data_IF_552897108069
#
_entry.id   IF_552897108069
#
_cell.length_a   1.000
_cell.length_b   1.000
_cell.length_c   1.000
_cell.angle_alpha   90.00
_cell.angle_beta   90.00
_cell.angle_gamma   90.00
#
_symmetry.space_group_name_H-M   'P 1'
#
loop_
_entity.id
_entity.type
_entity.pdbx_description
1 polymer ?
#
# COMPACT_ATOMS: atom_id res chain seq x y z
N UNK A 1 -8.26 34.04 9.69
CA UNK A 1 -9.23 32.81 8.47
C UNK A 1 -8.45 32.44 7.45
N UNK A 2 -7.25 33.12 6.62
CA UNK A 2 -6.50 33.43 5.53
C UNK A 2 -5.78 31.99 5.36
N UNK A 3 -5.02 31.49 6.18
CA UNK A 3 -4.65 30.22 6.24
C UNK A 3 -5.80 28.85 6.04
N UNK A 4 -6.91 28.75 6.55
CA UNK A 4 -7.92 28.18 6.57
C UNK A 4 -8.27 27.76 5.18
N UNK A 5 -9.11 29.54 4.53
CA UNK A 5 -9.24 29.34 3.60
C UNK A 5 -8.52 29.06 2.42
N UNK A 6 -6.99 29.27 2.07
CA UNK A 6 -6.13 28.70 1.19
C UNK A 6 -5.93 27.24 1.76
N UNK A 7 -6.25 26.52 2.53
CA UNK A 7 -6.04 25.15 2.69
C UNK A 7 -7.18 24.71 2.18
N UNK A 8 -8.30 24.98 2.25
CA UNK A 8 -9.70 24.09 1.51
C UNK A 8 -9.47 23.30 0.48
N UNK A 9 -10.26 22.47 0.38
CA UNK A 9 -10.55 21.30 -0.36
C UNK A 9 -10.75 22.21 -1.33
N UNK A 10 -10.37 22.16 -2.69
CA UNK A 10 -10.92 22.85 -3.64
C UNK A 10 -10.14 22.37 -5.18
N UNK A 11 -10.26 22.85 -6.91
CA UNK A 11 -9.82 22.37 -7.71
C UNK A 11 -8.03 23.80 -7.31
N UNK A 12 -7.14 22.98 -7.58
CA UNK A 12 -5.91 24.19 -8.13
C UNK A 12 -5.17 23.48 -9.20
N UNK A 13 -4.18 24.25 -9.24
CA UNK A 13 -3.25 23.52 -10.58
C UNK A 13 -2.13 22.79 -9.58
N UNK A 14 -1.70 21.71 -10.34
CA UNK A 14 -1.10 21.32 -10.24
C UNK A 14 -0.27 20.61 -10.91
N UNK A 15 1.30 20.35 -10.83
CA UNK A 15 2.10 19.47 -12.39
C UNK A 15 2.01 18.23 -12.02
N UNK A 16 1.20 17.34 -12.65
CA UNK A 16 1.04 15.76 -12.71
C UNK A 16 1.96 15.47 -14.19
N UNK A 17 2.84 14.11 -13.15
CA UNK A 17 3.19 13.83 -14.62
C UNK A 17 2.91 12.61 -15.44
N UNK A 18 3.30 12.87 -16.44
CA UNK A 18 3.01 11.77 -17.69
C UNK A 18 2.63 10.05 -17.51
N UNK A 19 3.72 9.94 -16.89
CA UNK A 19 3.72 8.50 -16.54
C UNK A 19 3.13 7.73 -15.44
N UNK A 20 2.48 8.30 -14.54
CA UNK A 20 1.86 8.48 -13.41
C UNK A 20 0.10 8.49 -13.72
N UNK A 21 -0.60 9.14 -15.10
CA UNK A 21 -1.76 8.95 -15.61
C UNK A 21 -1.66 7.66 -16.72
N UNK A 22 -0.77 7.80 -17.60
CA UNK A 22 -0.06 6.71 -18.33
C UNK A 22 0.75 5.81 -18.52
N UNK A 23 0.12 4.83 -17.27
CA UNK A 23 1.25 3.71 -16.66
C UNK A 23 1.95 2.71 -18.14
N UNK A 24 1.15 2.22 -18.90
CA UNK A 24 1.20 1.70 -19.92
C UNK A 24 2.38 2.00 -21.24
N UNK A 25 2.92 3.42 -21.49
CA UNK A 25 3.44 4.46 -22.32
C UNK A 25 5.00 4.21 -21.52
N UNK A 26 5.51 3.18 -21.23
CA UNK A 26 7.10 2.85 -20.26
C UNK A 26 8.08 2.78 -21.36
N UNK A 27 8.30 3.05 -22.23
CA UNK A 27 9.07 2.79 -23.62
C UNK A 27 9.42 4.27 -23.97
N UNK A 28 8.86 5.46 -23.75
CA UNK A 28 8.38 6.74 -24.41
C UNK A 28 9.15 7.49 -23.45
N UNK A 29 9.75 8.45 -23.63
CA UNK A 29 10.74 9.99 -23.37
C UNK A 29 9.21 10.81 -24.09
N UNK A 30 8.53 11.81 -22.84
CA UNK A 30 7.36 13.01 -22.91
C UNK A 30 8.49 14.45 -22.74
N UNK A 31 7.80 15.16 -23.63
CA UNK A 31 8.54 16.29 -23.92
C UNK A 31 7.46 17.13 -23.71
N UNK A 32 6.40 18.31 -22.56
CA UNK A 32 7.16 17.84 -21.46
C UNK A 32 6.80 16.39 -20.61
N UNK A 33 7.77 16.31 -19.51
CA UNK A 33 7.74 15.32 -18.77
C UNK A 33 6.46 14.79 -17.88
N UNK A 34 5.64 16.83 -17.84
CA UNK A 34 4.99 16.94 -16.68
C UNK A 34 3.70 18.02 -16.92
N UNK A 35 2.45 17.89 -16.90
CA UNK A 35 1.46 18.77 -17.32
C UNK A 35 0.72 19.28 -16.18
N UNK A 36 0.46 20.80 -16.29
CA UNK A 36 -0.08 21.81 -15.38
C UNK A 36 -1.44 20.87 -15.46
N UNK A 37 -2.40 20.60 -14.84
CA UNK A 37 -3.98 20.42 -14.28
C UNK A 37 -4.73 20.82 -13.25
N UNK A 38 -5.85 21.23 -13.29
CA UNK A 38 -6.69 21.16 -12.29
C UNK A 38 -6.84 20.38 -11.66
N UNK A 39 -6.48 19.95 -10.19
CA UNK A 39 -6.88 18.84 -9.42
C UNK A 39 -7.60 19.01 -8.36
N UNK A 40 -8.01 18.05 -7.56
CA UNK A 40 -8.61 18.35 -5.91
C UNK A 40 -6.99 18.61 -5.38
N UNK A 41 -7.29 19.34 -4.48
CA UNK A 41 -5.99 19.34 -3.17
C UNK A 41 -6.66 20.55 -2.39
N UNK A 42 -5.91 20.20 -1.40
CA UNK A 42 -6.00 20.77 0.22
C UNK A 42 -6.92 20.09 1.17
N UNK A 43 -6.49 20.39 2.48
CA UNK A 43 -7.26 19.43 3.50
C UNK A 43 -8.63 19.40 3.94
N UNK A 44 -9.13 18.90 4.60
CA UNK A 44 -10.64 18.66 5.16
C UNK A 44 -10.10 19.05 6.50
N UNK A 45 -11.52 19.15 7.86
CA UNK A 45 -11.70 19.25 8.62
C UNK A 45 -11.27 17.66 9.80
N UNK A 46 -11.27 17.28 9.44
CA UNK A 46 -11.23 15.70 9.51
C UNK A 46 -10.44 14.67 8.52
N UNK A 47 -9.41 13.95 9.10
CA UNK A 47 -8.45 13.12 8.66
C UNK A 47 -9.24 11.97 7.70
N UNK A 48 -9.86 11.86 8.65
CA UNK A 48 -11.13 10.28 7.76
C UNK A 48 -11.74 10.67 6.79
N UNK A 49 -11.99 12.17 6.29
CA UNK A 49 -12.32 12.72 5.15
C UNK A 49 -11.16 12.76 3.82
N UNK A 50 -11.48 12.35 2.72
CA UNK A 50 -10.75 12.52 1.68
C UNK A 50 -11.03 13.96 0.54
N UNK A 51 -10.00 14.69 0.10
CA UNK A 51 -10.71 15.20 -0.79
C UNK A 51 -10.88 14.96 -1.89
N UNK A 52 -12.35 14.65 -2.58
CA UNK A 52 -12.32 14.16 -3.98
C UNK A 52 -13.51 14.87 -5.05
N UNK A 53 -12.66 14.43 -6.29
CA UNK A 53 -13.63 15.05 -7.37
C UNK A 53 -15.27 14.64 -7.07
N UNK A 54 -16.43 15.73 -7.27
CA UNK A 54 -17.13 15.65 -7.70
C UNK A 54 -17.93 15.70 -9.23
N UNK A 55 -17.15 16.46 -10.45
CA UNK A 55 -16.92 16.97 -11.26
C UNK A 55 -15.86 16.93 -12.29
N UNK A 56 -15.57 16.24 -12.76
CA UNK A 56 -14.61 16.15 -14.00
C UNK A 56 -14.90 16.36 -15.41
N UNK A 57 -13.93 16.71 -16.53
CA UNK A 57 -13.68 17.07 -17.54
C UNK A 57 -12.47 16.41 -18.12
N UNK A 58 -12.37 16.35 -19.49
CA UNK A 58 -11.28 16.14 -20.24
C UNK A 58 -10.60 17.18 -21.38
N UNK A 59 -9.56 17.07 -20.73
CA UNK A 59 -8.15 18.41 -21.49
C UNK A 59 -7.55 17.33 -22.93
N UNK A 60 -7.21 17.85 -24.00
CA UNK A 60 -6.25 17.38 -24.95
C UNK A 60 -5.44 18.26 -24.90
N UNK A 61 -3.97 17.51 -24.85
CA UNK A 61 -2.41 18.45 -24.80
C UNK A 61 -1.79 17.82 -25.63
N UNK A 62 -1.02 18.74 -26.83
CA UNK A 62 0.41 18.31 -27.79
C UNK A 62 1.07 18.31 -26.81
N UNK A 63 1.89 16.87 -26.87
CA UNK A 63 2.97 16.23 -25.87
C UNK A 63 4.18 15.33 -27.42
N UNK A 64 5.30 16.06 -27.12
CA UNK A 64 6.46 15.19 -27.81
C UNK A 64 6.57 14.06 -27.32
N UNK A 65 6.51 13.15 -27.87
CA UNK A 65 7.07 11.76 -27.78
C UNK A 65 8.11 11.57 -28.67
N UNK A 66 8.92 10.58 -27.77
CA UNK A 66 10.61 10.78 -28.16
C UNK A 66 10.69 8.98 -27.83
N UNK A 67 10.91 8.30 -29.10
CA UNK A 67 11.73 6.82 -28.97
C UNK A 67 12.81 6.78 -28.88
N UNK A 68 13.50 6.30 -27.64
CA UNK A 68 15.04 5.87 -28.07
C UNK A 68 15.17 5.21 -29.53
N UNK A 69 16.43 6.11 -30.29
CA UNK A 69 16.95 5.27 -32.04
C UNK A 69 15.87 5.49 -33.30
N UNK A 70 14.79 6.07 -32.49
CA UNK A 70 13.72 6.45 -33.73
C UNK A 70 13.64 8.31 -34.15
N UNK A 71 12.43 8.42 -34.48
CA UNK A 71 12.50 9.99 -34.34
C UNK A 71 11.28 10.42 -33.62
N UNK A 72 11.19 11.60 -33.47
CA UNK A 72 10.06 12.51 -32.66
C UNK A 72 8.81 12.73 -32.70
N UNK A 73 7.65 12.59 -32.61
CA UNK A 73 6.09 12.89 -32.93
C UNK A 73 5.42 13.52 -32.20
N UNK A 74 4.54 14.59 -32.49
CA UNK A 74 4.01 15.32 -31.21
C UNK A 74 2.51 14.39 -31.34
N UNK A 75 2.01 13.85 -30.05
CA UNK A 75 0.69 13.18 -30.05
C UNK A 75 0.00 14.50 -29.16
N UNK A 76 -1.56 14.11 -29.49
CA UNK A 76 -2.67 14.71 -28.64
C UNK A 76 -3.00 13.26 -27.45
N UNK A 77 -2.33 14.02 -26.17
CA UNK A 77 -3.19 12.93 -25.24
C UNK A 77 -3.80 13.91 -24.44
N UNK A 78 -5.10 13.05 -23.64
CA UNK A 78 -6.07 13.55 -22.95
C UNK A 78 -5.73 12.67 -21.64
N UNK A 79 -6.24 14.21 -20.63
CA UNK A 79 -6.40 14.11 -19.46
C UNK A 79 -7.26 14.67 -18.58
N UNK A 80 -7.67 14.14 -17.61
CA UNK A 80 -8.73 14.19 -16.55
C UNK A 80 -8.19 15.58 -15.51
N UNK A 81 -9.20 16.74 -15.94
CA UNK A 81 -9.43 18.12 -14.69
C UNK A 81 -10.94 18.16 -13.99
N UNK A 82 -10.54 18.14 -12.68
CA UNK A 82 -11.36 18.44 -11.42
C UNK A 82 -11.83 19.67 -11.89
N UNK A 83 -13.54 20.13 -11.74
CA UNK A 83 -14.13 21.29 -11.71
C UNK A 83 -14.86 21.37 -10.25
N UNK A 84 -14.95 20.81 -9.53
CA UNK A 84 -15.77 20.67 -8.46
C UNK A 84 -14.83 19.59 -7.64
N UNK A 85 -14.75 19.99 -6.19
CA UNK A 85 -13.94 18.98 -5.50
C UNK A 85 -15.57 19.39 -3.48
N UNK A 86 -15.21 17.83 -2.97
CA UNK A 86 -16.05 18.02 -1.76
C UNK A 86 -15.14 16.72 -1.15
N UNK A 87 -15.14 17.37 0.30
CA UNK A 87 -14.77 16.43 1.50
C UNK A 87 -15.48 15.09 1.75
N UNK A 88 -15.37 13.84 1.08
CA UNK A 88 -15.84 12.74 1.27
C UNK A 88 -15.44 11.53 2.39
N UNK A 89 -15.39 11.25 3.47
CA UNK A 89 -15.48 9.44 3.87
C UNK A 89 -14.05 8.86 2.87
N UNK A 90 -13.27 8.32 3.16
CA UNK A 90 -12.16 7.62 3.17
C UNK A 90 -12.73 6.48 2.95
N UNK A 91 -13.05 5.73 1.86
CA UNK A 91 -13.28 4.16 1.69
C UNK A 91 -12.02 3.56 1.81
N UNK A 92 -11.87 2.66 3.48
CA UNK A 92 -10.92 1.70 3.63
C UNK A 92 -10.63 0.75 2.80
N UNK A 93 -10.20 0.78 1.29
CA UNK A 93 -9.80 -0.28 0.39
C UNK A 93 -8.50 -0.69 0.83
N UNK A 94 -9.13 -2.43 1.43
CA UNK A 94 -7.91 -2.69 1.61
C UNK A 94 -7.52 -3.31 0.37
N UNK A 95 -6.20 -2.85 -0.03
CA UNK A 95 -5.22 -3.00 -1.20
C UNK A 95 -5.12 -4.38 -0.49
N UNK A 96 -5.86 -5.42 -1.88
CA UNK A 96 -5.50 -6.62 -2.27
C UNK A 96 -4.72 -7.22 -3.19
N UNK A 97 -3.54 -6.69 -2.94
CA UNK A 97 -1.88 -7.01 -3.76
C UNK A 97 -2.56 -7.91 -4.04
N UNK A 98 -3.01 -8.68 -5.55
CA UNK A 98 -3.30 -9.06 -6.52
C UNK A 98 -1.98 -9.83 -7.00
N UNK A 99 -0.86 -10.92 -6.16
CA UNK A 99 -0.16 -11.06 -6.94
C UNK A 99 -0.80 -12.29 -8.01
N UNK A 100 -0.88 -11.81 -9.18
CA UNK A 100 -0.36 -12.84 -10.44
C UNK A 100 0.12 -14.13 -10.18
N UNK A 101 -0.44 -15.66 -10.14
CA UNK A 101 0.61 -16.32 -9.93
C UNK A 101 1.02 -17.25 -11.01
N UNK A 102 2.15 -16.78 -11.14
CA UNK A 102 3.21 -17.38 -12.26
C UNK A 102 2.72 -19.05 -12.71
N UNK A 103 2.47 -19.65 -13.88
CA UNK A 103 2.37 -21.03 -14.15
C UNK A 103 3.68 -21.72 -14.08
N UNK A 104 3.90 -22.42 -12.85
CA UNK A 104 5.28 -23.21 -12.82
C UNK A 104 4.42 -24.44 -12.86
N UNK A 105 4.60 -26.04 -14.09
CA UNK A 105 4.17 -26.87 -13.91
C UNK A 105 5.49 -27.69 -13.05
N UNK A 106 4.40 -27.91 -12.19
CA UNK A 106 5.11 -29.28 -11.02
C UNK A 106 3.79 -30.08 -10.65
N UNK A 107 4.02 -31.13 -11.09
CA UNK A 107 3.21 -32.37 -10.28
C UNK A 107 3.78 -32.80 -9.00
N UNK A 108 3.11 -32.37 -7.30
CA UNK A 108 3.30 -33.15 -6.82
C UNK A 108 2.35 -33.44 -5.39
N UNK A 109 1.02 -34.24 -5.03
CA UNK A 109 0.20 -34.30 -3.97
C UNK A 109 -0.29 -33.72 -2.83
N UNK A 110 -1.26 -32.90 -3.11
CA UNK A 110 -1.82 -32.62 -2.33
C UNK A 110 -2.32 -33.33 -0.47
N UNK A 111 -1.99 -31.99 0.53
CA UNK A 111 -2.09 -32.31 1.98
C UNK A 111 -3.03 -31.29 1.98
N UNK A 112 -4.38 -31.08 2.11
CA UNK A 112 -5.26 -30.55 2.56
C UNK A 112 -5.34 -29.79 3.69
N UNK A 113 -4.43 -28.46 3.68
CA UNK A 113 -4.02 -27.94 5.01
C UNK A 113 -5.45 -26.73 5.20
N UNK A 114 -6.16 -26.96 5.84
CA UNK A 114 -7.65 -25.98 6.31
C UNK A 114 -6.39 -24.49 6.77
N UNK A 115 -6.75 -23.43 6.11
CA UNK A 115 -6.61 -22.28 6.98
C UNK A 115 -7.62 -22.07 7.79
N UNK A 116 -7.66 -22.19 9.09
CA UNK A 116 -8.78 -21.67 9.83
C UNK A 116 -9.13 -20.08 9.46
N UNK A 117 -9.57 -19.25 9.06
CA UNK A 117 -10.24 -17.83 8.46
C UNK A 117 -10.23 -17.63 9.97
N UNK A 118 -9.33 -16.77 11.03
CA UNK A 118 -9.56 -16.28 12.09
C UNK A 118 -10.21 -15.06 11.68
N UNK A 119 -11.50 -14.86 11.97
CA UNK A 119 -12.24 -13.17 11.77
C UNK A 119 -11.69 -12.21 12.90
N UNK A 120 -12.21 -10.82 12.73
CA UNK A 120 -11.22 -10.29 13.55
C UNK A 120 -11.95 -9.60 14.47
N UNK A 121 -10.87 -8.69 15.05
CA UNK A 121 -11.86 -7.59 15.96
C UNK A 121 -10.81 -8.15 17.93
N UNK A 122 -9.48 -7.33 17.63
CA UNK A 122 -9.55 -6.29 18.95
C UNK A 122 -8.16 -5.34 18.63
N UNK A 123 -7.82 -3.97 18.56
CA UNK A 123 -6.96 -2.96 18.95
C UNK A 123 -6.08 -3.57 19.98
N UNK A 124 -5.25 -4.99 19.71
CA UNK A 124 -4.06 -5.14 20.59
C UNK A 124 -2.80 -4.55 19.83
N UNK A 125 -1.55 -3.96 20.41
CA UNK A 125 -1.04 -3.91 19.65
C UNK A 125 0.42 -5.02 19.31
N UNK A 126 0.87 -5.19 18.05
CA UNK A 126 1.38 -6.86 18.51
C UNK A 126 2.30 -6.77 18.62
N UNK A 127 3.16 -8.36 19.26
CA UNK A 127 3.75 -8.69 20.43
C UNK A 127 5.33 -8.49 20.46
N UNK A 128 5.34 -7.77 18.53
CA UNK A 128 6.37 -7.14 18.31
C UNK A 128 6.97 -6.64 17.22
N UNK A 129 6.77 -5.07 17.23
CA UNK A 129 7.17 -4.23 16.64
C UNK A 129 8.80 -4.45 15.70
N UNK A 130 8.72 -4.37 14.37
CA UNK A 130 9.70 -4.39 13.60
C UNK A 130 10.04 -5.57 13.43
N UNK A 131 9.56 -6.82 13.96
CA UNK A 131 10.15 -8.24 13.53
C UNK A 131 9.40 -8.64 11.77
N UNK A 132 10.18 -9.36 11.41
CA UNK A 132 10.01 -10.07 10.23
C UNK A 132 8.74 -10.57 10.01
N UNK A 133 8.10 -11.14 9.39
CA UNK A 133 6.48 -12.11 9.04
C UNK A 133 7.13 -13.22 9.28
N UNK A 134 7.95 -13.99 9.49
CA UNK A 134 8.16 -15.02 9.63
C UNK A 134 8.62 -15.58 11.14
N UNK A 135 8.80 -14.17 11.95
CA UNK A 135 9.00 -13.99 13.26
C UNK A 135 7.51 -13.91 13.99
N UNK A 136 6.92 -13.11 13.62
CA UNK A 136 5.71 -12.83 14.00
C UNK A 136 4.58 -14.43 14.45
N UNK A 137 5.07 -15.64 13.66
CA UNK A 137 4.30 -16.68 13.88
C UNK A 137 4.62 -17.25 15.51
N UNK A 138 6.14 -16.93 15.68
CA UNK A 138 6.37 -17.68 16.97
C UNK A 138 5.61 -16.94 18.05
N UNK A 139 4.81 -16.17 18.00
CA UNK A 139 3.80 -15.27 18.97
C UNK A 139 2.68 -15.38 19.16
N UNK A 140 1.88 -15.50 20.18
CA UNK A 140 0.43 -16.42 20.24
C UNK A 140 -0.36 -15.22 21.51
N UNK A 141 -0.97 -14.23 20.87
CA UNK A 141 -1.73 -13.26 21.70
C UNK A 141 -3.00 -13.36 21.44
N UNK A 142 -3.34 -13.10 23.54
CA UNK A 142 -4.70 -13.42 23.56
C UNK A 142 -5.49 -12.45 23.47
N UNK A 143 -6.40 -12.85 22.48
CA UNK A 143 -7.35 -11.44 22.00
C UNK A 143 -8.24 -10.77 22.98
N UNK A 144 -8.60 -11.15 24.64
CA UNK A 144 -8.83 -10.28 25.28
C UNK A 144 -8.47 -9.81 26.07
N UNK A 145 -7.36 -10.37 26.93
CA UNK A 145 -6.03 -9.32 27.16
C UNK A 145 -5.07 -8.77 27.17
N UNK A 146 -4.71 -8.91 25.51
CA UNK A 146 -3.44 -8.86 24.66
C UNK A 146 -2.20 -9.58 25.03
N UNK A 147 -2.22 -10.03 25.62
CA UNK A 147 -0.92 -10.45 26.71
C UNK A 147 -0.65 -11.58 25.28
N UNK A 148 0.92 -11.41 25.19
CA UNK A 148 1.67 -12.17 24.54
C UNK A 148 2.18 -13.47 24.92
N UNK A 149 2.42 -14.42 24.40
CA UNK A 149 2.90 -15.71 24.96
C UNK A 149 3.91 -16.31 23.35
N UNK A 150 4.83 -16.97 24.23
CA UNK A 150 5.27 -17.93 23.17
C UNK A 150 4.73 -19.15 22.54
N UNK A 151 4.49 -19.58 21.59
CA UNK A 151 4.04 -20.74 20.53
C UNK A 151 4.45 -22.11 21.61
N UNK A 152 6.33 -21.92 21.32
CA UNK A 152 7.22 -22.80 21.81
C UNK A 152 7.21 -22.87 23.28
N UNK A 153 6.87 -23.79 24.20
CA UNK A 153 7.19 -23.63 25.38
C UNK A 153 9.31 -24.07 26.05
N UNK A 154 9.46 -23.67 27.37
CA UNK A 154 10.72 -23.74 27.65
C UNK A 154 10.73 -25.44 27.23
N UNK A 155 10.08 -26.32 28.00
CA UNK A 155 10.15 -28.02 27.84
C UNK A 155 10.64 -28.04 26.10
N UNK A 156 9.80 -27.91 25.25
CA UNK A 156 10.62 -27.66 23.91
C UNK A 156 11.70 -27.60 23.40
N UNK A 157 12.30 -26.34 23.79
CA UNK A 157 13.53 -25.98 23.55
C UNK A 157 14.18 -27.09 24.27
N UNK A 158 14.14 -27.48 25.45
CA UNK A 158 14.91 -28.23 26.21
C UNK A 158 15.01 -29.40 25.63
N UNK A 159 13.99 -30.07 25.46
CA UNK A 159 14.51 -31.41 24.39
C UNK A 159 14.86 -30.99 23.24
N UNK A 160 15.77 -30.38 22.79
CA UNK A 160 16.80 -29.99 21.73
C UNK A 160 17.91 -29.34 22.42
N UNK A 161 18.47 -29.24 23.15
CA UNK A 161 19.62 -28.78 24.21
C UNK A 161 19.48 -27.15 24.04
N UNK A 162 18.25 -26.54 23.34
CA UNK A 162 18.11 -25.22 23.52
C UNK A 162 17.49 -24.47 24.51
N UNK A 163 17.63 -22.84 24.57
CA UNK A 163 17.01 -22.11 25.85
C UNK A 163 16.03 -21.45 24.85
N UNK A 164 14.86 -21.26 25.54
CA UNK A 164 13.65 -20.68 24.89
C UNK A 164 14.04 -19.19 25.24
N UNK A 165 14.16 -18.24 23.97
CA UNK A 165 14.16 -16.81 24.18
C UNK A 165 13.05 -15.63 24.10
N UNK A 166 12.54 -15.86 25.25
CA UNK A 166 11.02 -15.26 25.53
C UNK A 166 10.75 -14.11 24.71
N UNK A 167 11.96 -13.23 24.54
CA UNK A 167 11.65 -11.76 23.72
C UNK A 167 11.43 -12.39 22.14
N UNK A 168 11.76 -13.68 21.66
CA UNK A 168 12.23 -13.73 20.55
C UNK A 168 11.44 -14.77 19.74
N UNK A 169 10.63 -15.59 20.70
CA UNK A 169 10.05 -16.73 20.87
C UNK A 169 10.88 -17.94 20.07
N UNK A 170 12.44 -17.53 20.28
CA UNK A 170 12.92 -18.48 19.81
C UNK A 170 14.17 -19.59 20.43
N UNK A 171 14.10 -20.74 20.23
CA UNK A 171 15.17 -21.37 20.88
C UNK A 171 16.27 -21.54 20.37
N UNK A 172 16.83 -20.48 21.34
CA UNK A 172 18.43 -20.39 21.27
C UNK A 172 19.58 -21.51 21.51
N UNK A 173 20.77 -21.37 21.09
CA UNK A 173 21.87 -22.00 21.97
C UNK A 173 22.06 -21.30 22.96
N UNK A 174 22.23 -21.97 24.13
CA UNK A 174 22.53 -21.00 25.48
C UNK A 174 23.73 -20.87 25.55
N UNK A 175 24.48 -18.94 25.63
CA UNK A 175 25.13 -18.35 25.49
C UNK A 175 26.25 -18.67 26.96
N UNK A 176 27.54 -19.14 26.30
CA UNK A 176 28.40 -19.97 27.76
C UNK A 176 28.70 -18.75 28.28
#
# INVERSE_FOLDING_TARGET
>A
MEVYNKSLCQPRELLVEILQEYPEEVEHIFIPSCVVLTRCAGCCNDEMLQCTPTSTHNITMEIKRIKPHKQQNDIFMSFTEHNACECRPKNEVKEQKEKKPWKGKGQKRKRKKKRDKKNGHAQCEPCCDGCLARRKRLFIQNPLTCQCSCRNSDADCRARQLELNERTCRCDKPRR
#
